data_IF_691654190117
#
_entry.id   IF_691654190117
#
_cell.length_a   1.000
_cell.length_b   1.000
_cell.length_c   1.000
_cell.angle_alpha   90.00
_cell.angle_beta   90.00
_cell.angle_gamma   90.00
#
_symmetry.space_group_name_H-M   'P 1'
#
loop_
_entity.id
_entity.type
_entity.pdbx_description
1 polymer ?
#
# COMPACT_ATOMS: atom_id res chain seq x y z
N UNK A 1 -6.03 4.88 9.91
CA UNK A 1 -4.98 3.87 9.79
C UNK A 1 -3.84 4.40 8.97
N UNK A 2 -2.69 4.18 8.79
CA UNK A 2 -1.41 4.56 8.63
C UNK A 2 -0.38 3.31 8.68
N UNK A 3 0.38 3.29 6.89
CA UNK A 3 0.99 1.86 7.09
C UNK A 3 2.26 2.66 6.24
N UNK A 4 3.44 2.27 7.31
CA UNK A 4 4.83 2.99 6.50
C UNK A 4 5.61 1.93 6.49
N UNK A 5 6.57 1.98 5.64
CA UNK A 5 8.11 1.01 5.28
C UNK A 5 8.95 1.87 6.70
N UNK A 6 9.12 0.94 7.43
CA UNK A 6 9.98 1.41 8.87
C UNK A 6 11.71 2.42 8.54
N UNK A 7 11.87 2.10 7.04
CA UNK A 7 13.01 2.84 6.63
C UNK A 7 12.96 4.42 6.20
N UNK A 8 11.24 4.73 6.10
CA UNK A 8 10.82 6.11 5.77
C UNK A 8 10.84 6.96 7.07
N UNK A 9 12.29 7.45 7.03
CA UNK A 9 12.28 8.58 8.26
C UNK A 9 10.99 9.28 8.51
N UNK A 10 10.79 10.71 7.00
CA UNK A 10 9.66 11.18 6.66
C UNK A 10 8.75 10.71 7.36
N UNK A 11 8.18 9.46 6.66
CA UNK A 11 6.47 9.50 7.10
C UNK A 11 6.61 8.57 8.35
N UNK A 12 7.43 7.97 9.39
CA UNK A 12 8.29 7.73 10.51
C UNK A 12 7.61 8.92 11.48
N UNK A 13 7.85 10.42 11.22
CA UNK A 13 8.06 11.61 12.05
C UNK A 13 6.31 11.53 12.12
N UNK A 14 5.50 11.23 11.11
CA UNK A 14 4.27 11.66 11.28
C UNK A 14 3.36 10.80 12.26
N UNK A 15 3.84 9.23 12.82
CA UNK A 15 3.34 8.50 13.82
C UNK A 15 3.05 9.15 14.89
N UNK A 16 4.00 9.88 15.56
CA UNK A 16 2.80 10.06 17.10
C UNK A 16 2.14 11.10 16.97
N UNK A 17 1.81 11.93 16.40
CA UNK A 17 0.73 12.61 15.55
C UNK A 17 -0.94 11.55 14.94
N UNK A 18 -0.63 10.67 14.40
CA UNK A 18 -1.87 9.61 13.90
C UNK A 18 -2.06 8.74 15.22
N UNK A 19 -1.01 8.61 16.07
CA UNK A 19 -1.53 7.80 17.34
C UNK A 19 -2.04 8.79 18.43
N UNK A 20 -1.85 9.76 18.51
CA UNK A 20 -2.25 11.02 19.65
C UNK A 20 -4.09 11.26 18.74
N UNK A 21 -4.43 11.02 17.94
CA UNK A 21 -5.31 11.35 16.93
C UNK A 21 -6.30 9.73 17.17
N UNK A 22 -5.68 8.70 17.87
CA UNK A 22 -6.61 7.41 17.78
C UNK A 22 -6.42 6.53 16.59
N UNK A 23 -5.41 6.85 15.86
CA UNK A 23 -5.16 6.36 14.37
C UNK A 23 -3.99 5.51 14.69
N UNK A 24 -4.39 3.80 14.00
CA UNK A 24 -3.95 3.05 14.03
C UNK A 24 -2.70 2.86 12.66
N UNK A 25 -1.39 2.78 13.18
CA UNK A 25 -0.38 2.76 12.59
C UNK A 25 0.36 1.45 12.61
N UNK A 26 0.67 0.54 11.44
CA UNK A 26 1.19 -0.75 11.30
C UNK A 26 2.14 -0.18 10.06
N UNK A 27 3.57 -1.42 10.69
CA UNK A 27 4.49 -1.27 10.09
C UNK A 27 5.36 -2.65 10.03
N UNK A 28 6.24 -2.47 9.08
CA UNK A 28 7.44 -3.40 9.03
C UNK A 28 8.15 -3.69 10.41
N UNK A 29 8.67 -4.87 10.60
CA UNK A 29 9.22 -4.97 11.72
C UNK A 29 11.21 -4.49 11.36
N UNK A 30 11.75 -3.44 11.97
CA UNK A 30 13.22 -3.38 11.85
C UNK A 30 13.16 -1.83 11.23
N UNK A 31 13.99 -1.79 10.36
CA UNK A 31 14.65 -0.61 9.29
C UNK A 31 14.74 -1.24 8.03
N UNK A 32 13.39 -1.50 7.12
CA UNK A 32 13.06 -3.12 6.32
C UNK A 32 12.01 -2.03 5.43
N UNK A 33 12.09 -1.79 4.32
CA UNK A 33 10.88 -1.69 3.18
C UNK A 33 9.87 -2.70 2.64
N UNK A 34 8.97 -2.78 1.91
CA UNK A 34 8.37 -3.19 1.64
C UNK A 34 8.56 -4.30 0.33
N UNK A 35 9.82 -4.28 0.05
CA UNK A 35 10.47 -5.15 -1.22
C UNK A 35 11.40 -5.62 -0.46
N UNK A 36 11.84 -5.24 0.73
CA UNK A 36 12.85 -6.16 1.99
C UNK A 36 12.27 -6.80 2.42
N UNK A 37 10.79 -7.03 2.82
CA UNK A 37 9.94 -7.64 3.97
C UNK A 37 9.64 -8.54 3.23
N UNK A 38 9.22 -8.12 1.87
CA UNK A 38 8.64 -9.89 0.84
C UNK A 38 10.01 -10.47 0.51
N UNK A 39 11.43 -9.68 0.22
CA UNK A 39 11.96 -10.52 -0.18
C UNK A 39 12.77 -11.94 0.58
N UNK A 40 12.82 -11.16 1.86
CA UNK A 40 13.27 -11.79 2.98
C UNK A 40 12.92 -13.09 2.98
N UNK A 41 11.78 -13.55 2.66
CA UNK A 41 11.01 -14.69 2.98
C UNK A 41 10.64 -15.38 1.66
N UNK A 42 11.27 -14.83 0.19
CA UNK A 42 10.96 -16.29 -0.46
C UNK A 42 12.66 -16.48 -0.69
N UNK A 43 12.31 -17.77 -1.52
CA UNK A 43 13.12 -18.51 -2.55
C UNK A 43 13.67 -18.07 -3.83
N UNK A 44 14.81 -18.51 -4.22
CA UNK A 44 14.98 -18.54 -5.78
C UNK A 44 13.71 -18.34 -6.20
N UNK A 45 12.42 -19.45 -6.50
CA UNK A 45 11.44 -19.51 -7.39
C UNK A 45 10.80 -18.30 -6.80
N UNK A 46 10.22 -17.98 -6.03
CA UNK A 46 10.02 -17.09 -5.16
C UNK A 46 9.99 -15.74 -6.00
N UNK A 47 11.17 -15.36 -5.93
CA UNK A 47 12.17 -14.09 -6.52
C UNK A 47 11.83 -13.79 -7.87
N UNK A 48 12.36 -15.07 -8.67
CA UNK A 48 11.79 -15.17 -9.96
C UNK A 48 10.04 -14.59 -10.30
N UNK A 49 9.63 -15.55 -10.06
CA UNK A 49 8.00 -14.78 -9.44
C UNK A 49 7.51 -13.30 -8.76
N UNK A 50 8.32 -12.62 -8.00
CA UNK A 50 8.36 -11.82 -7.92
C UNK A 50 8.58 -10.49 -9.20
N UNK A 51 9.60 -11.28 -9.90
CA UNK A 51 10.41 -10.21 -11.09
C UNK A 51 9.21 -10.63 -11.98
N UNK A 52 8.63 -11.83 -12.39
CA UNK A 52 7.69 -11.45 -13.45
C UNK A 52 6.62 -10.91 -12.70
N UNK A 53 6.31 -10.81 -11.73
CA UNK A 53 5.03 -10.10 -11.78
C UNK A 53 4.97 -8.55 -11.81
N UNK A 54 6.74 -8.16 -11.46
CA UNK A 54 6.55 -6.71 -12.05
C UNK A 54 7.15 -6.66 -13.61
N UNK A 55 7.23 -7.41 -14.61
CA UNK A 55 7.66 -7.80 -15.53
C UNK A 55 6.04 -7.56 -16.51
N UNK A 56 4.98 -8.58 -16.36
CA UNK A 56 3.77 -8.47 -16.09
C UNK A 56 2.99 -7.18 -16.47
N UNK A 57 3.01 -6.35 -15.42
CA UNK A 57 2.00 -4.97 -15.09
C UNK A 57 3.44 -3.48 -15.40
N UNK A 58 4.31 -4.13 -16.28
CA UNK A 58 5.05 -2.86 -17.27
C UNK A 58 4.05 -2.22 -17.88
N UNK A 59 4.22 -0.75 -18.40
CA UNK A 59 3.51 0.04 -19.02
C UNK A 59 4.03 -0.63 -20.60
N UNK A 60 4.84 -1.30 -20.82
CA UNK A 60 5.35 -1.73 -22.02
C UNK A 60 5.69 -3.00 -22.21
N UNK A 61 5.05 -3.77 -22.60
CA UNK A 61 5.47 -5.45 -22.28
C UNK A 61 6.56 -6.17 -23.56
N UNK A 62 6.80 -5.21 -24.26
CA UNK A 62 7.68 -5.71 -25.28
C UNK A 62 9.12 -5.37 -24.80
N UNK A 63 8.97 -4.54 -24.25
CA UNK A 63 10.56 -3.79 -23.89
C UNK A 63 10.51 -4.13 -22.47
N UNK A 64 9.69 -4.80 -21.38
CA UNK A 64 9.90 -5.10 -20.07
C UNK A 64 10.87 -6.11 -19.65
N UNK A 65 10.97 -7.35 -20.21
CA UNK A 65 12.09 -8.18 -19.70
C UNK A 65 13.68 -7.51 -20.36
N UNK A 66 13.95 -7.10 -21.05
CA UNK A 66 15.10 -6.22 -21.21
C UNK A 66 15.43 -4.94 -20.42
N UNK A 67 14.49 -4.04 -19.74
CA UNK A 67 14.57 -3.25 -18.56
C UNK A 67 14.81 -3.99 -17.28
N UNK A 68 13.72 -4.97 -17.38
CA UNK A 68 14.31 -5.40 -15.54
C UNK A 68 15.74 -5.92 -15.83
N UNK A 69 16.00 -6.63 -16.60
CA UNK A 69 17.51 -7.72 -16.85
C UNK A 69 18.61 -6.27 -16.44
N UNK A 70 18.52 -5.19 -17.12
CA UNK A 70 19.40 -4.11 -17.14
C UNK A 70 19.03 -3.28 -16.04
N UNK A 71 18.02 -3.20 -15.45
CA UNK A 71 18.44 -3.09 -14.21
C UNK A 71 18.88 -3.72 -12.97
N UNK A 72 18.54 -4.77 -12.83
CA UNK A 72 18.81 -6.19 -11.83
C UNK A 72 20.56 -6.12 -12.13
N UNK A 73 20.88 -6.42 -13.61
CA UNK A 73 22.77 -6.56 -13.74
C UNK A 73 23.14 -5.01 -13.39
N UNK A 74 22.45 -3.81 -13.12
CA UNK A 74 23.13 -2.56 -13.09
C UNK A 74 22.93 -2.83 -11.41
N UNK A 75 22.38 -3.40 -10.88
CA UNK A 75 22.43 -3.67 -9.26
C UNK A 75 23.39 -4.57 -8.90
N UNK A 76 24.27 -5.39 -9.83
CA UNK A 76 24.97 -6.74 -9.01
C UNK A 76 24.08 -8.10 -9.46
N UNK A 77 23.34 -8.12 -10.03
CA UNK A 77 22.48 -9.58 -10.79
C UNK A 77 23.64 -10.29 -12.15
N UNK A 78 23.68 -11.05 -12.29
CA UNK A 78 24.32 -11.42 -13.67
C UNK A 78 23.76 -11.34 -14.78
N UNK A 79 24.97 -11.42 -15.81
CA UNK A 79 24.40 -10.99 -17.01
C UNK A 79 23.50 -12.32 -17.62
N UNK A 80 23.48 -11.98 -18.82
CA UNK A 80 22.76 -13.22 -19.77
C UNK A 80 23.96 -14.23 -20.05
N UNK A 81 23.85 -15.36 -19.92
CA UNK A 81 24.81 -16.47 -20.71
C UNK A 81 24.19 -17.41 -21.07
N UNK A 82 23.79 -17.69 -21.82
CA UNK A 82 23.12 -19.08 -22.65
C UNK A 82 24.30 -20.34 -22.67
N UNK A 83 25.52 -20.04 -22.02
CA UNK A 83 26.24 -21.13 -22.01
C UNK A 83 26.12 -21.88 -20.67
N UNK A 84 26.02 -21.05 -20.18
CA UNK A 84 25.94 -21.13 -18.76
C UNK A 84 24.78 -21.42 -17.97
N UNK A 85 23.76 -21.44 -19.25
CA UNK A 85 22.15 -21.13 -18.78
C UNK A 85 21.56 -19.99 -17.63
N UNK A 86 22.16 -19.06 -17.47
CA UNK A 86 21.97 -17.22 -16.87
C UNK A 86 21.10 -16.91 -17.64
N UNK A 87 19.82 -16.66 -16.79
CA UNK A 87 19.16 -15.32 -17.34
C UNK A 87 18.69 -14.51 -16.06
N UNK A 88 18.61 -13.23 -16.61
CA UNK A 88 19.13 -12.12 -15.32
C UNK A 88 17.81 -11.87 -14.58
N UNK A 89 16.46 -12.30 -15.76
CA UNK A 89 15.30 -12.32 -15.19
C UNK A 89 14.65 -13.57 -14.28
N UNK A 90 15.50 -14.55 -14.12
CA UNK A 90 15.42 -15.67 -13.50
C UNK A 90 16.34 -16.03 -12.51
N UNK A 91 15.63 -15.65 -11.27
CA UNK A 91 16.94 -16.05 -10.04
C UNK A 91 16.84 -17.55 -9.65
N UNK A 92 16.57 -18.22 -10.03
CA UNK A 92 16.38 -19.66 -9.88
C UNK A 92 17.87 -20.28 -11.02
N UNK A 93 18.05 -19.38 -12.12
CA UNK A 93 19.35 -19.69 -12.93
C UNK A 93 20.57 -19.23 -12.05
N UNK A 94 20.53 -17.63 -11.45
CA UNK A 94 21.57 -17.68 -10.55
C UNK A 94 21.51 -18.54 -9.76
N UNK A 95 20.91 -19.04 -8.77
CA UNK A 95 21.07 -19.84 -7.47
C UNK A 95 22.13 -21.26 -8.24
N UNK A 96 21.30 -21.85 -9.66
CA UNK A 96 21.93 -22.83 -10.08
C UNK A 96 23.76 -22.37 -10.45
N UNK A 97 23.87 -21.40 -10.94
CA UNK A 97 25.15 -20.68 -11.03
C UNK A 97 25.92 -20.30 -9.82
N UNK A 98 25.62 -20.60 -8.76
CA UNK A 98 26.54 -20.48 -7.11
C UNK A 98 25.98 -19.31 -6.54
N UNK A 99 25.31 -17.99 -7.09
CA UNK A 99 24.75 -17.27 -6.06
C UNK A 99 24.15 -17.67 -5.27
N UNK A 100 24.39 -17.28 -4.11
CA UNK A 100 23.70 -17.27 -3.30
C UNK A 100 22.56 -16.83 -2.61
N UNK A 101 21.26 -16.78 -1.90
CA UNK A 101 19.83 -16.77 -1.91
C UNK A 101 19.54 -15.38 -1.63
N UNK A 102 20.61 -15.44 -0.17
CA UNK A 102 20.26 -14.05 0.43
C UNK A 102 20.75 -12.78 -0.24
N UNK A 103 21.95 -13.26 -1.15
CA UNK A 103 22.67 -12.10 -1.95
C UNK A 103 21.51 -12.06 -2.99
N UNK A 104 20.85 -12.84 -3.86
CA UNK A 104 19.72 -12.71 -4.79
C UNK A 104 18.30 -11.77 -4.16
N UNK A 105 18.35 -12.11 -2.70
CA UNK A 105 17.53 -11.15 -2.30
C UNK A 105 17.27 -9.79 -2.08
N UNK A 106 18.77 -9.40 -1.77
CA UNK A 106 19.52 -8.32 -1.56
C UNK A 106 19.47 -7.50 -3.04
N UNK A 107 19.91 -8.09 -3.82
CA UNK A 107 20.26 -7.54 -5.42
C UNK A 107 18.16 -7.12 -5.72
N UNK A 108 17.32 -8.05 -5.75
CA UNK A 108 15.91 -8.50 -5.90
C UNK A 108 15.53 -6.81 -5.49
N UNK A 109 15.82 -7.03 -4.28
CA UNK A 109 14.67 -5.99 -3.06
C UNK A 109 15.23 -4.47 -3.56
N UNK A 110 16.58 -4.26 -3.56
CA UNK A 110 17.36 -3.13 -3.93
C UNK A 110 16.46 -2.78 -5.05
N UNK A 111 16.84 -3.54 -6.09
CA UNK A 111 16.60 -3.38 -8.11
C UNK A 111 14.90 -3.00 -7.89
N UNK A 112 13.96 -3.59 -7.09
CA UNK A 112 12.32 -3.24 -6.96
C UNK A 112 12.51 -1.61 -6.48
N UNK A 113 12.92 -2.00 -4.76
CA UNK A 113 13.24 -0.33 -4.69
C UNK A 113 13.09 0.95 -4.99
N UNK A 114 14.30 0.89 -5.67
CA UNK A 114 15.08 1.70 -6.32
C UNK A 114 14.52 2.14 -7.96
N UNK A 115 13.92 1.04 -8.52
CA UNK A 115 13.10 1.59 -9.95
C UNK A 115 12.01 1.63 -9.41
N UNK A 116 11.68 1.23 -8.24
CA UNK A 116 10.09 2.08 -8.44
C UNK A 116 8.95 0.23 -9.02
N UNK A 117 9.56 -0.32 -8.86
CA UNK A 117 8.28 -1.66 -9.63
C UNK A 117 6.76 -1.38 -9.07
N UNK A 118 6.73 -1.19 -8.38
CA UNK A 118 5.11 -1.12 -8.04
C UNK A 118 4.68 -0.40 -7.35
N UNK A 119 5.49 1.70 -7.87
CA UNK A 119 4.95 2.65 -7.22
C UNK A 119 3.39 2.87 -7.51
N UNK A 120 3.09 2.70 -8.86
CA UNK A 120 1.53 3.33 -9.39
C UNK A 120 0.44 2.18 -8.55
N UNK A 121 -0.53 2.79 -8.81
CA UNK A 121 -1.61 1.99 -8.04
C UNK A 121 -2.13 0.51 -8.41
N UNK A 122 -2.07 0.70 -9.76
CA UNK A 122 -2.22 -1.12 -10.32
C UNK A 122 -0.94 -1.90 -10.57
N UNK A 123 0.09 -1.63 -10.06
CA UNK A 123 1.20 -1.88 -9.85
C UNK A 123 1.36 -2.78 -8.45
N UNK A 124 0.97 -1.63 -7.35
CA UNK A 124 1.16 -2.42 -6.19
C UNK A 124 0.13 -2.83 -6.04
N UNK A 125 -1.08 -2.87 -6.66
CA UNK A 125 -2.19 -4.03 -6.86
C UNK A 125 -2.01 -5.38 -7.00
N UNK A 126 -1.37 -5.66 -8.35
CA UNK A 126 -0.15 -6.97 -8.82
C UNK A 126 0.83 -7.38 -7.71
N UNK A 127 1.89 -6.48 -6.77
CA UNK A 127 2.18 -6.88 -5.85
C UNK A 127 1.43 -7.27 -4.34
N UNK A 128 0.52 -6.81 -4.17
CA UNK A 128 -0.88 -7.45 -2.73
C UNK A 128 -1.09 -8.74 -3.45
N UNK A 129 -1.70 -8.82 -4.70
CA UNK A 129 -1.87 -9.83 -5.31
C UNK A 129 -1.18 -11.14 -5.27
N UNK A 130 0.25 -10.52 -5.36
CA UNK A 130 1.42 -11.64 -5.46
C UNK A 130 1.68 -12.24 -4.20
N UNK A 131 1.26 -11.03 -3.29
CA UNK A 131 1.81 -11.44 -1.65
C UNK A 131 0.69 -12.44 -1.02
N UNK A 132 -0.35 -12.22 -1.41
CA UNK A 132 -1.71 -13.17 -0.63
C UNK A 132 -1.65 -14.71 -1.74
N UNK A 133 -0.79 -14.24 -3.22
CA UNK A 133 -1.22 -15.57 -3.89
C UNK A 133 -0.08 -16.84 -3.38
N UNK A 134 1.05 -16.31 -2.62
CA UNK A 134 2.44 -16.94 -2.58
C UNK A 134 2.45 -17.51 -1.12
N UNK A 135 2.46 -18.64 -1.14
CA UNK A 135 2.04 -19.68 -0.14
C UNK A 135 3.09 -19.06 1.29
N UNK A 136 4.46 -18.88 0.91
CA UNK A 136 5.77 -18.79 2.43
C UNK A 136 5.45 -16.96 2.81
N UNK A 137 4.25 -16.76 1.71
CA UNK A 137 4.48 -14.56 2.24
C UNK A 137 3.14 -14.91 2.90
N UNK A 138 2.19 -16.19 3.04
CA UNK A 138 1.21 -16.02 4.00
C UNK A 138 1.06 -16.63 5.36
N UNK A 139 3.06 -16.89 6.00
CA UNK A 139 3.07 -17.42 7.12
C UNK A 139 4.31 -16.49 7.18
N UNK A 140 4.50 -16.36 9.05
CA UNK A 140 5.91 -15.60 9.53
C UNK A 140 5.75 -13.76 8.76
N UNK A 141 6.47 -13.42 9.55
CA UNK A 141 6.43 -11.56 9.31
C UNK A 141 5.36 -11.05 8.44
N UNK A 142 5.61 -11.32 7.24
CA UNK A 142 4.33 -11.26 6.23
C UNK A 142 3.11 -10.62 6.58
N UNK A 143 2.72 -12.43 6.81
CA UNK A 143 1.52 -12.16 6.85
C UNK A 143 1.03 -11.95 8.13
N UNK A 144 1.89 -11.76 9.61
CA UNK A 144 1.49 -10.86 10.50
C UNK A 144 1.34 -9.50 10.34
N UNK A 145 1.71 -8.98 9.72
CA UNK A 145 1.81 -7.35 9.20
C UNK A 145 0.75 -6.91 8.01
N UNK A 146 0.28 -8.24 7.07
CA UNK A 146 -0.68 -7.95 6.49
C UNK A 146 -2.25 -8.20 7.35
N UNK A 147 -2.00 -9.13 8.10
CA UNK A 147 -3.50 -9.43 8.99
C UNK A 147 -3.57 -7.96 9.55
N UNK A 148 -2.22 -7.06 10.38
CA UNK A 148 -2.63 -6.16 11.34
C UNK A 148 -3.32 -5.16 10.76
N UNK A 149 -2.80 -5.35 9.17
CA UNK A 149 -3.01 -4.27 8.17
C UNK A 149 -4.81 -4.13 7.91
N UNK A 150 -5.19 -5.44 7.47
CA UNK A 150 -6.58 -6.00 7.64
C UNK A 150 -7.58 -5.77 8.68
N UNK A 151 -6.59 -5.74 9.89
CA UNK A 151 -7.62 -6.04 11.20
C UNK A 151 -7.81 -4.11 11.59
N UNK A 152 -6.33 -3.54 11.00
CA UNK A 152 -7.01 -2.07 11.24
C UNK A 152 -7.81 -1.53 10.06
N UNK A 153 -7.84 -1.62 9.05
CA UNK A 153 -8.63 -1.50 8.18
C UNK A 153 -10.58 -2.18 8.05
N UNK A 154 -10.79 -3.13 8.57
CA UNK A 154 -11.79 -3.89 8.41
C UNK A 154 -12.77 -4.07 10.07
N UNK A 155 -11.53 -3.74 10.89
CA UNK A 155 -12.56 -3.70 12.46
C UNK A 155 -13.04 -2.81 12.43
N UNK A 156 -14.78 -3.56 12.80
CA UNK A 156 -16.07 -2.68 12.57
C UNK A 156 -15.61 -2.16 14.19
N UNK A 157 -16.10 -0.80 14.05
CA UNK A 157 -16.03 0.02 15.55
C UNK A 157 -17.03 -0.65 16.67
N UNK A 158 -17.03 -0.92 17.63
CA UNK A 158 -17.51 -1.60 18.51
C UNK A 158 -19.30 -1.16 18.07
N UNK A 159 -20.14 -1.81 18.01
CA UNK A 159 -21.27 -1.26 17.60
C UNK A 159 -21.62 -0.37 18.95
N UNK A 160 -21.94 1.09 18.75
CA UNK A 160 -22.29 2.11 19.58
C UNK A 160 -23.50 1.44 20.61
N UNK A 161 -22.89 0.96 21.79
CA UNK A 161 -24.44 0.31 22.24
C UNK A 161 -25.92 1.34 22.69
N UNK A 162 -26.24 0.71 21.79
CA UNK A 162 -27.66 1.50 21.87
C UNK A 162 -28.20 2.04 23.10
N UNK A 163 -27.72 3.61 23.28
CA UNK A 163 -27.97 4.25 24.41
C UNK A 163 -29.75 3.73 24.66
N UNK A 164 -30.48 2.53 25.22
CA UNK A 164 -31.11 3.07 25.37
C UNK A 164 -32.18 4.21 26.47
N UNK A 165 -33.08 4.66 26.31
CA UNK A 165 -33.97 5.41 26.89
C UNK A 165 -33.87 6.42 27.77
N UNK A 166 -34.44 7.76 27.20
CA UNK A 166 -34.81 8.34 28.15
C UNK A 166 -36.54 8.81 27.12
N UNK A 167 -37.60 9.19 27.69
CA UNK A 167 -38.82 8.61 27.31
C UNK A 167 -39.23 10.24 26.66
N UNK A 168 -40.10 10.19 25.48
CA UNK A 168 -41.17 11.17 24.87
C UNK A 168 -41.66 11.81 26.39
N UNK A 169 -42.21 13.32 26.50
CA UNK A 169 -43.77 13.12 26.11
C UNK A 169 -44.50 14.21 25.17
N UNK A 170 -45.41 14.04 24.73
CA UNK A 170 -46.64 14.52 23.52
C UNK A 170 -47.07 15.30 24.69
N UNK A 171 -47.52 16.50 23.91
CA UNK A 171 -48.86 17.44 24.11
C UNK A 171 -48.93 18.07 22.34
N UNK A 172 -49.98 18.00 22.17
CA UNK A 172 -51.10 19.19 21.19
C UNK A 172 -51.03 19.52 20.48
N UNK A 173 -51.62 20.29 19.23
CA UNK A 173 -52.15 20.62 18.49
C UNK A 173 -52.92 21.81 18.99
N UNK A 174 -53.08 23.23 18.72
CA UNK A 174 -53.89 24.11 18.25
C UNK A 174 -54.00 25.19 17.38
N UNK A 175 -54.86 25.40 16.09
CA UNK A 175 -54.82 25.65 15.32
C UNK A 175 -55.44 26.82 15.41
N UNK A 176 -55.10 28.10 13.99
CA UNK A 176 -55.78 29.30 13.04
C UNK A 176 -55.61 30.47 13.83
N UNK A 177 -55.57 31.62 13.17
CA UNK A 177 -55.41 33.07 13.20
C UNK A 177 -55.18 33.88 12.21
N UNK A 178 -55.46 34.64 11.20
CA UNK A 178 -55.30 35.23 10.12
C UNK A 178 -55.16 36.74 10.03
N UNK A 179 -54.47 37.66 9.46
CA UNK A 179 -54.45 39.19 9.18
C UNK A 179 -53.52 39.48 9.19
N UNK A 180 -52.22 39.74 7.57
CA UNK A 180 -52.91 40.84 6.57
C UNK A 180 -52.40 42.44 7.07
N UNK A 181 -52.04 42.69 5.97
CA UNK A 181 -51.53 44.61 5.81
C UNK A 181 -50.31 44.56 6.12
N UNK A 182 -48.98 45.71 5.89
CA UNK A 182 -48.74 46.43 4.65
C UNK A 182 -47.53 46.50 4.28
N UNK A 183 -46.98 46.68 2.99
CA UNK A 183 -46.05 47.05 2.41
C UNK A 183 -45.92 49.01 2.66
N UNK A 184 -44.81 49.54 2.70
CA UNK A 184 -44.45 50.44 1.56
C UNK A 184 -42.69 50.06 1.10
N UNK A 185 -42.74 49.83 -0.48
CA UNK A 185 -41.53 50.28 -1.06
C UNK A 185 -40.98 51.71 -0.80
N UNK A 186 -39.88 52.00 -0.58
CA UNK A 186 -38.64 52.61 -1.77
C UNK A 186 -37.22 53.17 -1.20
N UNK A 187 -36.19 53.25 -1.74
CA UNK A 187 -35.72 53.42 -3.07
C UNK A 187 -34.42 53.88 -3.48
N UNK A 188 -33.43 53.18 -4.25
CA UNK A 188 -32.27 53.62 -4.84
C UNK A 188 -31.34 54.40 -3.68
N UNK A 189 -30.03 53.38 -4.36
CA UNK A 189 -28.67 54.84 -4.42
C UNK A 189 -27.34 54.18 -4.67
N UNK A 190 -27.11 53.16 -5.47
CA UNK A 190 -25.40 52.71 -6.11
C UNK A 190 -24.68 53.41 -6.17
N UNK A 191 -23.00 53.35 -6.39
CA UNK A 191 -21.87 53.69 -5.31
C UNK A 191 -20.86 54.33 -6.12
N UNK A 192 -20.09 55.10 -5.19
CA UNK A 192 -18.97 55.59 -5.36
C UNK A 192 -17.66 55.71 -4.21
N UNK A 193 -16.39 56.23 -4.73
CA UNK A 193 -16.05 55.88 -5.65
C UNK A 193 -14.07 55.15 -5.35
#
# INVERSE_FOLDING_TARGET
>A
MLFVDSDDANTNALLPGVEAKGGVVVRWAGDVCTEEAVCSQLDAAGLSALIQAAVEVHDDPDTAPTVFADQLIARGGPKRDEAAGVDPIDVTTWTNAGIDVEHARGIVSLTASKAKWFKQIHKGRRLGEFILDTPVLQTGPVAQVVEELREAIYARPPAAEAVEAVETPSVEEATVGATEVEEPSEVEGTPGA
#
